data_IF_426479379785
#
_entry.id   IF_426479379785
#
_cell.length_a   1.000
_cell.length_b   1.000
_cell.length_c   1.000
_cell.angle_alpha   90.00
_cell.angle_beta   90.00
_cell.angle_gamma   90.00
#
_symmetry.space_group_name_H-M   'P 1'
#
loop_
_entity.id
_entity.type
_entity.pdbx_description
1 polymer ?
#
# COMPACT_ATOMS: atom_id res chain seq x y z
N UNK A 1 -2.35 3.23 25.86
CA UNK A 1 -2.26 4.23 25.10
C UNK A 1 -2.79 3.23 23.59
N UNK A 2 -2.66 2.32 23.41
CA UNK A 2 -2.89 1.34 22.02
C UNK A 2 -4.32 1.38 21.89
N UNK A 3 -5.31 0.86 22.70
CA UNK A 3 -6.23 0.90 23.18
C UNK A 3 -7.47 2.47 22.83
N UNK A 4 -6.67 3.60 23.41
CA UNK A 4 -7.54 4.70 23.26
C UNK A 4 -7.06 4.98 21.74
N UNK A 5 -6.29 4.68 21.04
CA UNK A 5 -5.47 4.92 19.39
C UNK A 5 -6.77 4.52 18.57
N UNK A 6 -6.74 2.60 18.86
CA UNK A 6 -8.06 2.03 18.09
C UNK A 6 -8.96 2.55 18.14
N UNK A 7 -9.71 2.80 19.76
CA UNK A 7 -11.37 3.43 19.39
C UNK A 7 -11.31 4.77 18.78
N UNK A 8 -10.33 5.37 18.83
CA UNK A 8 -10.66 6.63 18.64
C UNK A 8 -10.61 6.67 17.01
N UNK A 9 -9.57 5.69 16.12
CA UNK A 9 -10.06 5.62 15.10
C UNK A 9 -11.19 4.91 14.67
N UNK A 10 -11.99 4.07 15.55
CA UNK A 10 -12.77 3.42 14.77
C UNK A 10 -14.48 4.13 15.30
N UNK A 11 -14.19 5.15 16.28
CA UNK A 11 -15.09 6.35 16.13
C UNK A 11 -15.43 7.06 15.34
N UNK A 12 -14.11 7.39 14.72
CA UNK A 12 -14.01 8.38 13.70
C UNK A 12 -14.36 7.56 12.27
N UNK A 13 -14.83 6.46 11.96
CA UNK A 13 -15.32 5.87 11.34
C UNK A 13 -14.54 5.10 10.08
N UNK A 14 -13.11 5.19 10.27
CA UNK A 14 -12.29 4.53 10.08
C UNK A 14 -11.97 3.37 10.46
N UNK A 15 -10.88 2.66 9.44
CA UNK A 15 -10.63 0.67 9.80
C UNK A 15 -9.15 1.00 9.83
N UNK A 16 -8.71 -0.01 10.88
CA UNK A 16 -7.37 -0.07 11.23
C UNK A 16 -6.81 -0.91 10.57
N UNK A 17 -5.87 -1.20 9.78
CA UNK A 17 -5.13 -1.71 9.03
C UNK A 17 -4.11 -2.17 10.00
N UNK A 18 -3.97 -3.47 10.71
CA UNK A 18 -2.62 -3.50 11.77
C UNK A 18 -2.06 -4.68 11.33
N UNK A 19 -0.15 -4.29 11.14
CA UNK A 19 0.59 -4.98 10.60
C UNK A 19 1.58 -4.92 12.40
N UNK A 20 1.48 -6.28 12.61
CA UNK A 20 2.17 -6.30 14.25
C UNK A 20 3.70 -6.20 14.36
N UNK A 21 4.28 -6.48 13.53
CA UNK A 21 5.90 -5.82 13.44
C UNK A 21 6.98 -6.05 11.73
N UNK A 22 7.87 -5.82 11.67
CA UNK A 22 8.40 -5.83 10.46
C UNK A 22 9.13 -7.48 10.49
N UNK A 23 9.09 -8.10 8.94
CA UNK A 23 9.51 -9.06 8.43
C UNK A 23 10.53 -9.46 9.20
N UNK A 24 11.48 -9.08 10.46
CA UNK A 24 12.67 -9.42 10.85
C UNK A 24 12.37 -10.28 11.85
N UNK A 25 11.02 -9.50 12.42
CA UNK A 25 10.74 -10.05 14.23
C UNK A 25 10.71 -11.33 13.76
N UNK A 26 10.46 -12.06 13.02
CA UNK A 26 9.92 -13.82 12.53
C UNK A 26 11.53 -14.09 13.06
N UNK A 27 12.70 -13.56 12.79
CA UNK A 27 13.65 -14.62 12.51
C UNK A 27 14.30 -14.41 14.23
N UNK A 28 15.04 -15.72 14.65
CA UNK A 28 15.52 -16.17 15.87
C UNK A 28 14.91 -17.16 16.59
N UNK A 29 15.33 -17.94 17.53
CA UNK A 29 15.22 -18.69 18.67
C UNK A 29 13.48 -18.59 18.90
N UNK A 30 12.60 -19.24 19.17
CA UNK A 30 11.32 -19.33 19.21
C UNK A 30 10.48 -17.68 18.82
N UNK A 31 10.88 -17.49 17.88
CA UNK A 31 10.95 -15.93 16.98
C UNK A 31 9.03 -15.99 16.60
N UNK A 32 8.74 -17.19 15.97
CA UNK A 32 7.72 -17.87 15.66
C UNK A 32 6.39 -17.64 16.32
N UNK A 33 6.69 -19.02 17.40
CA UNK A 33 5.65 -18.46 18.34
C UNK A 33 5.67 -17.37 19.35
N UNK A 34 6.15 -16.50 19.51
CA UNK A 34 5.98 -15.33 19.98
C UNK A 34 5.12 -14.67 19.66
N UNK A 35 5.42 -14.44 17.88
CA UNK A 35 4.87 -13.64 17.31
C UNK A 35 3.18 -14.15 16.84
N UNK A 36 3.30 -15.62 17.35
CA UNK A 36 1.52 -16.39 17.32
C UNK A 36 0.79 -15.79 18.61
N UNK A 37 1.79 -15.62 19.10
CA UNK A 37 1.31 -15.42 21.28
C UNK A 37 1.05 -13.60 20.92
N UNK A 38 1.48 -12.97 19.96
CA UNK A 38 0.99 -11.42 19.97
C UNK A 38 -0.11 -11.45 19.00
N UNK A 39 -0.37 -12.19 17.89
CA UNK A 39 -1.52 -12.48 17.30
C UNK A 39 -2.68 -12.60 17.98
N UNK A 40 -2.20 -14.02 18.49
CA UNK A 40 -3.63 -14.26 19.46
C UNK A 40 -3.94 -12.85 20.91
N UNK A 41 -3.33 -12.52 21.21
CA UNK A 41 -3.75 -11.42 22.03
C UNK A 41 -3.85 -10.15 21.27
N UNK A 42 -3.34 -9.89 20.20
CA UNK A 42 -4.16 -8.39 18.98
C UNK A 42 -5.42 -9.13 18.59
N UNK A 43 -6.02 -10.15 18.13
CA UNK A 43 -7.04 -10.76 17.72
C UNK A 43 -8.18 -10.57 19.21
N UNK A 44 -7.62 -11.07 20.12
CA UNK A 44 -8.73 -11.53 20.92
C UNK A 44 -8.89 -10.01 21.66
N UNK A 45 -8.23 -8.88 21.56
CA UNK A 45 -7.98 -7.51 22.37
C UNK A 45 -8.92 -6.70 21.11
N UNK A 46 -8.34 -6.75 20.21
CA UNK A 46 -8.62 -5.45 19.30
C UNK A 46 -9.91 -6.13 17.93
N UNK A 47 -10.19 -7.57 17.63
CA UNK A 47 -10.81 -7.91 16.80
C UNK A 47 -12.49 -7.39 16.99
N UNK A 48 -12.92 -6.87 17.97
CA UNK A 48 -14.36 -6.62 18.17
C UNK A 48 -14.04 -5.13 17.13
N UNK A 49 -13.21 -4.04 16.62
CA UNK A 49 -13.09 -2.85 16.25
C UNK A 49 -13.09 -3.01 14.70
N UNK A 50 -13.21 -2.73 13.89
CA UNK A 50 -13.25 -2.58 12.33
C UNK A 50 -11.91 -2.74 12.05
N UNK A 51 -11.26 -3.66 11.53
CA UNK A 51 -10.46 -4.02 11.20
C UNK A 51 -9.59 -4.96 9.57
N UNK A 52 -8.12 -4.79 9.42
CA UNK A 52 -7.91 -5.37 8.15
C UNK A 52 -6.51 -5.83 9.20
N UNK A 53 -6.00 -7.20 8.55
CA UNK A 53 -5.01 -8.01 9.54
C UNK A 53 -3.44 -7.44 8.13
N UNK A 54 -2.95 -6.72 8.50
CA UNK A 54 -1.68 -6.51 7.45
C UNK A 54 -0.46 -7.56 7.52
N UNK A 55 -0.63 -8.57 9.04
CA UNK A 55 0.51 -9.40 8.87
C UNK A 55 1.58 -8.13 9.41
N UNK A 56 2.49 -8.66 8.51
CA UNK A 56 3.93 -7.60 8.98
C UNK A 56 4.40 -6.99 7.76
N UNK A 57 4.93 -5.52 8.22
CA UNK A 57 6.02 -4.81 7.09
C UNK A 57 6.99 -5.53 6.66
N UNK A 58 6.56 -5.03 4.97
CA UNK A 58 7.76 -6.00 4.02
C UNK A 58 8.01 -7.59 4.80
N UNK A 59 7.11 -8.16 4.53
CA UNK A 59 7.43 -9.34 5.14
C UNK A 59 8.05 -10.62 4.44
N UNK A 60 8.56 -10.38 3.73
CA UNK A 60 10.14 -10.76 2.93
C UNK A 60 11.11 -10.32 3.33
N UNK A 61 11.94 -9.34 3.79
CA UNK A 61 12.71 -8.31 3.36
C UNK A 61 12.99 -8.12 2.51
N UNK A 62 14.51 -7.34 2.59
CA UNK A 62 15.23 -6.80 1.31
C UNK A 62 16.40 -8.12 1.22
N UNK A 63 16.05 -8.74 2.04
CA UNK A 63 18.13 -9.82 2.00
C UNK A 63 17.38 -11.39 1.52
N UNK A 64 17.77 -11.71 0.67
CA UNK A 64 17.35 -13.05 0.15
C UNK A 64 17.39 -14.44 1.12
N UNK A 65 18.92 -14.01 1.54
CA UNK A 65 18.85 -14.79 3.16
C UNK A 65 18.09 -14.92 4.03
N UNK A 66 17.59 -16.01 4.17
CA UNK A 66 16.64 -16.32 5.25
C UNK A 66 15.00 -15.64 5.04
N UNK A 67 15.36 -15.35 3.75
CA UNK A 67 13.53 -14.90 3.24
C UNK A 67 13.02 -15.98 3.28
N UNK A 68 13.19 -17.18 2.99
CA UNK A 68 11.79 -18.02 3.14
C UNK A 68 11.95 -18.48 4.16
N UNK A 69 12.80 -18.63 5.40
CA UNK A 69 12.08 -19.08 6.72
C UNK A 69 11.68 -17.53 7.28
N UNK A 70 11.59 -16.30 6.63
CA UNK A 70 10.58 -15.26 6.99
C UNK A 70 9.44 -15.29 6.51
N UNK A 71 8.90 -15.72 5.69
CA UNK A 71 7.25 -15.77 4.50
C UNK A 71 7.11 -17.14 5.39
N UNK A 72 7.92 -18.24 5.47
CA UNK A 72 7.14 -19.67 6.20
C UNK A 72 6.93 -18.87 7.51
N UNK A 73 7.41 -18.91 8.33
CA UNK A 73 7.28 -18.08 9.91
C UNK A 73 5.87 -16.98 10.08
N UNK A 74 5.96 -16.40 8.71
CA UNK A 74 4.76 -15.24 8.76
C UNK A 74 3.75 -15.97 8.23
N UNK A 75 3.40 -17.06 7.33
CA UNK A 75 2.15 -18.06 6.99
C UNK A 75 1.68 -18.28 8.08
N UNK A 76 2.85 -18.83 8.87
CA UNK A 76 2.10 -19.46 10.46
C UNK A 76 1.23 -18.62 11.12
N UNK A 77 1.96 -17.38 11.46
CA UNK A 77 1.42 -16.02 11.99
C UNK A 77 0.14 -15.70 11.36
N UNK A 78 -0.08 -15.88 10.00
CA UNK A 78 -1.48 -15.75 9.23
C UNK A 78 -2.39 -16.65 9.71
N UNK A 79 -1.93 -17.68 9.46
CA UNK A 79 -2.93 -19.44 9.87
C UNK A 79 -3.54 -18.78 11.58
N UNK A 80 -2.61 -18.10 12.45
CA UNK A 80 -2.97 -18.66 13.82
C UNK A 80 -4.21 -17.07 13.65
N UNK A 81 -4.00 -15.94 13.28
CA UNK A 81 -5.02 -14.55 13.04
C UNK A 81 -6.57 -15.63 12.47
N UNK A 82 -6.27 -16.10 11.29
CA UNK A 82 -7.32 -16.87 10.56
C UNK A 82 -8.10 -17.39 11.72
N UNK A 83 -7.45 -18.37 12.25
CA UNK A 83 -8.27 -19.23 12.76
C UNK A 83 -8.95 -18.82 14.84
N UNK A 84 -8.20 -17.59 14.77
CA UNK A 84 -8.99 -16.85 16.09
C UNK A 84 -9.75 -15.83 15.91
N UNK A 85 -10.04 -15.45 14.38
CA UNK A 85 -10.59 -13.74 14.16
C UNK A 85 -11.77 -14.49 13.99
N UNK A 86 -12.72 -14.74 14.96
CA UNK A 86 -14.10 -14.76 14.85
C UNK A 86 -15.32 -14.01 13.96
N UNK A 87 -15.04 -12.90 13.85
CA UNK A 87 -15.52 -12.00 13.07
C UNK A 87 -15.27 -11.59 11.46
N UNK A 88 -14.31 -12.68 10.99
CA UNK A 88 -13.97 -13.00 9.68
C UNK A 88 -13.45 -10.94 8.73
N UNK A 89 -12.55 -10.67 9.56
CA UNK A 89 -11.51 -9.31 8.72
C UNK A 89 -10.68 -9.63 7.97
N UNK A 90 -11.06 -9.14 6.67
CA UNK A 90 -10.04 -8.80 5.87
C UNK A 90 -8.33 -9.25 6.32
N UNK A 91 -7.69 -9.88 5.48
CA UNK A 91 -6.21 -10.40 5.72
C UNK A 91 -5.74 -9.92 4.58
N UNK A 92 -4.01 -9.92 4.81
CA UNK A 92 -3.50 -9.28 3.27
C UNK A 92 -1.69 -9.39 4.69
N UNK A 93 -0.70 -9.07 3.59
CA UNK A 93 0.33 -9.15 3.94
C UNK A 93 0.74 -7.87 3.14
N UNK A 94 1.93 -7.60 3.79
CA UNK A 94 2.35 -5.95 2.96
C UNK A 94 4.18 -6.60 2.71
N UNK A 95 3.86 -6.33 0.59
CA UNK A 95 4.76 -6.94 0.15
C UNK A 95 6.13 -6.36 0.41
N UNK A 96 7.05 -6.88 0.11
CA UNK A 96 8.59 -5.89 -0.02
C UNK A 96 8.67 -5.41 -1.38
N UNK A 97 9.03 -4.08 -1.62
CA UNK A 97 9.69 -3.54 -2.89
C UNK A 97 10.45 -4.36 -3.69
N UNK A 98 9.59 -4.79 -4.57
CA UNK A 98 10.06 -5.70 -6.08
C UNK A 98 9.70 -5.57 -7.29
N UNK A 99 10.58 -6.06 -7.98
CA UNK A 99 9.89 -6.02 -9.79
C UNK A 99 10.37 -6.78 -10.15
N UNK A 100 9.87 -7.69 -11.10
CA UNK A 100 8.11 -7.75 -10.70
C UNK A 100 7.59 -7.25 -9.59
N UNK A 101 6.51 -6.99 -9.27
CA UNK A 101 5.76 -7.09 -8.12
C UNK A 101 5.96 -8.85 -7.69
N UNK A 102 5.83 -8.63 -6.19
CA UNK A 102 5.75 -10.21 -5.61
C UNK A 102 4.21 -10.21 -5.53
N UNK A 103 4.19 -12.05 -5.31
CA UNK A 103 3.19 -12.62 -5.15
C UNK A 103 2.74 -13.66 -4.30
N UNK A 104 3.87 -13.56 -3.26
CA UNK A 104 4.16 -14.24 -1.95
C UNK A 104 3.49 -15.40 -1.77
N UNK A 105 2.11 -14.74 -1.62
CA UNK A 105 1.25 -15.35 -0.93
C UNK A 105 -0.09 -15.47 -1.26
N UNK A 106 0.10 -15.30 -2.93
CA UNK A 106 -1.54 -15.08 -3.62
C UNK A 106 -2.46 -16.03 -3.52
N UNK A 107 -1.55 -17.91 -3.65
CA UNK A 107 -2.60 -18.67 -3.36
C UNK A 107 -2.65 -19.00 -2.02
N UNK A 108 -2.19 -18.20 -1.42
CA UNK A 108 -2.81 -18.87 0.43
C UNK A 108 -4.42 -18.37 0.65
N UNK A 109 -5.06 -19.51 1.14
CA UNK A 109 -6.61 -18.89 1.67
C UNK A 109 -7.16 -17.89 2.46
N UNK A 110 -6.34 -17.31 2.92
CA UNK A 110 -6.01 -16.29 3.79
C UNK A 110 -5.97 -15.07 3.64
N UNK A 111 -5.19 -15.04 2.22
CA UNK A 111 -5.08 -13.83 1.73
C UNK A 111 -6.24 -13.26 1.15
N UNK A 112 -7.15 -12.26 1.52
CA UNK A 112 -7.83 -11.84 0.57
C UNK A 112 -7.74 -10.57 -0.60
N UNK A 113 -6.37 -10.15 -0.46
CA UNK A 113 -6.36 -8.88 -1.63
C UNK A 113 -4.36 -8.60 -1.36
N UNK A 114 -4.31 -8.36 -2.20
CA UNK A 114 -2.69 -8.19 -2.39
C UNK A 114 -2.32 -6.53 -1.92
N UNK A 115 -1.52 -6.74 -1.20
CA UNK A 115 -1.08 -5.09 -0.84
C UNK A 115 0.31 -4.78 -0.69
N UNK A 116 0.55 -4.46 -2.00
CA UNK A 116 2.07 -3.81 -2.94
C UNK A 116 2.51 -3.35 -2.19
N UNK A 117 3.89 -2.90 -2.15
CA UNK A 117 4.98 -1.62 -1.91
C UNK A 117 5.51 -1.55 -3.37
N UNK A 118 5.01 -0.96 -3.79
CA UNK A 118 5.69 -0.18 -5.24
C UNK A 118 7.35 0.63 -5.11
N UNK A 119 7.36 1.42 -3.66
CA UNK A 119 8.59 1.95 -3.17
C UNK A 119 8.72 3.43 -3.65
N UNK A 120 9.60 4.17 -2.36
CA UNK A 120 9.96 5.47 -2.96
C UNK A 120 10.83 5.77 -4.05
N UNK A 121 11.46 5.07 -4.72
CA UNK A 121 12.14 5.14 -6.02
C UNK A 121 11.60 5.81 -7.20
N UNK A 122 10.34 6.49 -7.20
CA UNK A 122 10.36 6.46 -8.43
C UNK A 122 8.80 6.53 -8.77
N UNK A 123 9.09 8.13 -9.72
CA UNK A 123 8.73 8.15 -11.10
C UNK A 123 8.77 7.27 -12.07
N UNK A 124 9.61 5.82 -11.53
CA UNK A 124 9.56 5.02 -13.27
C UNK A 124 8.48 4.33 -12.10
N UNK A 125 7.32 4.16 -11.94
CA UNK A 125 6.59 3.41 -11.41
C UNK A 125 5.60 3.48 -12.43
N UNK A 126 5.53 2.53 -13.81
CA UNK A 126 4.64 2.34 -15.10
C UNK A 126 4.06 1.34 -14.91
N UNK A 127 2.51 2.33 -15.78
CA UNK A 127 1.31 1.31 -15.94
C UNK A 127 1.51 -0.15 -16.45
N UNK A 128 2.94 -0.49 -16.61
CA UNK A 128 3.21 -1.84 -17.44
C UNK A 128 3.46 -2.63 -16.09
N UNK A 129 3.84 -1.99 -14.96
CA UNK A 129 4.04 -3.00 -13.52
C UNK A 129 3.00 -3.58 -12.97
N UNK A 130 1.63 -2.46 -13.14
CA UNK A 130 -0.12 -2.85 -12.22
C UNK A 130 -0.55 -4.23 -13.56
N UNK A 131 -0.48 -3.43 -15.28
CA UNK A 131 -1.42 -4.64 -15.79
C UNK A 131 -0.22 -5.56 -16.07
N UNK A 132 1.18 -6.28 -15.57
CA UNK A 132 1.61 -6.94 -16.10
C UNK A 132 0.79 -8.01 -14.65
N UNK A 133 0.90 -7.58 -13.54
CA UNK A 133 0.81 -8.04 -12.26
C UNK A 133 -0.38 -8.53 -12.36
N UNK A 134 -1.57 -7.74 -13.03
CA UNK A 134 -3.15 -7.54 -12.56
C UNK A 134 -3.54 -8.70 -13.62
N UNK A 135 -2.80 -8.66 -14.50
CA UNK A 135 -2.82 -10.15 -15.83
C UNK A 135 -2.78 -10.95 -15.35
N UNK A 136 -1.39 -11.33 -14.39
CA UNK A 136 -1.17 -12.64 -13.92
C UNK A 136 -2.53 -13.01 -12.88
N UNK A 137 -2.24 -12.06 -11.45
CA UNK A 137 -3.64 -12.39 -10.79
C UNK A 137 -5.04 -11.54 -11.12
N UNK A 138 -5.80 -11.95 -11.51
CA UNK A 138 -6.94 -11.29 -11.52
C UNK A 138 -8.16 -11.98 -10.56
N UNK A 139 -7.90 -12.74 -9.39
CA UNK A 139 -8.19 -13.66 -8.86
C UNK A 139 -8.56 -12.92 -7.10
N UNK A 140 -8.01 -11.98 -6.82
CA UNK A 140 -7.76 -11.25 -5.75
C UNK A 140 -7.87 -9.78 -6.03
N UNK A 141 -8.31 -8.39 -4.98
CA UNK A 141 -8.59 -6.91 -5.44
C UNK A 141 -6.59 -6.68 -5.08
N UNK A 142 -6.25 -5.56 -5.63
CA UNK A 142 -4.86 -5.22 -5.60
C UNK A 142 -4.86 -3.46 -5.07
N UNK A 143 -4.20 -3.76 -3.98
CA UNK A 143 -4.35 -2.58 -3.19
C UNK A 143 -2.59 -2.06 -3.42
N UNK A 144 -2.37 -0.83 -4.08
CA UNK A 144 -0.96 -0.22 -3.71
C UNK A 144 -0.99 0.43 -2.69
N UNK A 145 -0.38 -0.36 -1.56
CA UNK A 145 -0.21 -0.13 0.17
C UNK A 145 0.93 0.90 0.39
N UNK A 146 2.04 0.77 -0.68
CA UNK A 146 3.26 2.11 -0.22
C UNK A 146 3.50 2.49 -1.48
N UNK A 147 3.66 3.02 -1.79
CA UNK A 147 4.15 3.96 -3.37
C UNK A 147 5.14 5.01 -2.91
N UNK A 148 5.39 6.19 -3.86
CA UNK A 148 5.51 7.33 -3.14
C UNK A 148 4.96 7.71 -2.07
N UNK A 149 5.80 8.47 -0.64
CA UNK A 149 5.16 9.43 -0.03
C UNK A 149 5.81 11.23 -0.32
N UNK A 150 4.44 11.83 -0.27
CA UNK A 150 4.91 12.87 -0.39
C UNK A 150 6.06 13.67 0.80
N UNK A 151 6.87 14.58 0.51
CA UNK A 151 8.12 15.06 0.58
C UNK A 151 9.19 14.22 0.81
N UNK A 152 9.24 13.01 0.58
CA UNK A 152 10.32 12.10 0.49
C UNK A 152 11.30 12.58 -0.66
N UNK A 153 12.59 11.81 -0.49
CA UNK A 153 13.53 11.71 -0.82
C UNK A 153 13.40 10.66 -1.61
N UNK A 154 13.61 11.05 -3.02
CA UNK A 154 13.75 9.51 -4.35
C UNK A 154 15.05 9.00 -4.25
N UNK A 155 14.70 7.60 -3.98
CA UNK A 155 15.46 6.70 -3.24
C UNK A 155 16.46 6.67 -4.60
N UNK A 156 16.66 6.64 -5.86
CA UNK A 156 17.20 6.90 -7.02
C UNK A 156 18.29 8.10 -7.20
N UNK A 157 17.60 9.08 -6.72
CA UNK A 157 18.79 10.73 -6.69
C UNK A 157 18.55 10.69 -5.26
N UNK A 158 18.56 9.87 -4.08
CA UNK A 158 19.54 9.80 -2.80
C UNK A 158 19.30 11.42 -2.01
N UNK A 159 18.62 12.19 -2.36
CA UNK A 159 17.79 13.13 -2.32
C UNK A 159 18.33 14.51 -2.94
N UNK A 160 18.48 14.47 -4.30
CA UNK A 160 18.33 15.48 -5.31
C UNK A 160 16.70 16.12 -5.43
N UNK A 161 15.61 14.83 -5.49
CA UNK A 161 14.76 15.36 -6.13
C UNK A 161 13.40 14.88 -4.37
N UNK A 162 12.78 15.67 -4.58
CA UNK A 162 11.84 15.72 -3.60
C UNK A 162 10.48 15.51 -4.44
N UNK A 163 9.85 14.24 -3.65
CA UNK A 163 8.21 13.97 -4.15
C UNK A 163 7.20 15.06 -3.73
N UNK A 164 6.98 15.21 -4.95
CA UNK A 164 5.50 16.10 -4.87
C UNK A 164 4.32 15.66 -5.18
N UNK A 165 3.06 16.39 -5.02
CA UNK A 165 1.89 16.15 -5.03
C UNK A 165 1.16 15.49 -6.47
N UNK A 166 2.30 16.29 -7.52
CA UNK A 166 1.99 15.86 -8.81
C UNK A 166 2.75 14.34 -9.45
N UNK A 167 3.73 13.85 -8.52
CA UNK A 167 4.26 12.86 -8.47
C UNK A 167 3.55 11.81 -7.89
N UNK A 168 2.68 12.48 -6.87
CA UNK A 168 1.73 11.12 -6.09
C UNK A 168 0.44 10.96 -6.67
N UNK A 169 0.00 11.98 -7.21
CA UNK A 169 -1.23 12.23 -8.24
C UNK A 169 -1.12 11.13 -9.42
N UNK A 170 0.42 11.49 -10.10
CA UNK A 170 0.74 10.31 -11.23
C UNK A 170 0.69 9.07 -10.86
N UNK A 171 1.16 8.60 -10.06
CA UNK A 171 1.24 7.13 -9.50
C UNK A 171 0.12 6.38 -9.30
N UNK A 172 -0.60 7.15 -8.21
CA UNK A 172 -2.22 6.68 -7.84
C UNK A 172 -3.55 6.60 -8.61
N UNK A 173 -3.25 7.77 -9.64
CA UNK A 173 -4.22 7.25 -10.95
C UNK A 173 -3.49 6.30 -12.04
N UNK A 174 -2.49 6.12 -12.38
CA UNK A 174 -1.84 4.60 -13.17
C UNK A 174 -2.36 3.52 -12.19
N UNK A 175 -2.41 3.45 -11.23
CA UNK A 175 -2.40 2.19 -10.14
C UNK A 175 -3.95 1.51 -10.37
N UNK A 176 -4.93 3.25 -10.00
CA UNK A 176 -6.26 3.26 -10.03
C UNK A 176 -6.93 2.33 -11.59
N UNK A 177 -6.65 3.43 -12.62
CA UNK A 177 -6.55 3.37 -14.07
C UNK A 177 -6.52 1.79 -14.92
N UNK A 178 -5.32 1.24 -13.90
CA UNK A 178 -4.74 -0.44 -14.10
C UNK A 178 -5.70 -1.54 -13.83
N UNK A 179 -6.73 -1.25 -12.82
CA UNK A 179 -7.73 -2.15 -12.05
C UNK A 179 -7.33 -2.30 -10.20
N UNK A 180 -6.23 -0.94 -10.24
CA UNK A 180 -6.67 -1.15 -8.60
C UNK A 180 -7.51 -0.93 -7.97
N UNK A 181 -7.74 -1.62 -6.51
CA UNK A 181 -8.73 -1.41 -6.01
C UNK A 181 -8.74 -0.46 -4.67
N UNK A 182 -7.55 0.02 -4.64
CA UNK A 182 -6.91 1.20 -3.76
C UNK A 182 -5.52 1.89 -3.77
N UNK A 183 -5.31 2.82 -3.26
CA UNK A 183 -4.32 2.86 -2.90
C UNK A 183 -3.93 4.10 -1.62
N UNK A 184 -2.45 3.70 -0.99
CA UNK A 184 -2.62 4.31 0.17
C UNK A 184 -1.21 5.19 0.16
N UNK A 185 -1.61 6.63 0.77
CA UNK A 185 -0.59 8.01 0.67
C UNK A 185 0.04 8.02 1.80
N UNK A 186 1.43 7.84 2.04
CA UNK A 186 1.54 8.46 3.05
C UNK A 186 2.93 9.91 2.85
N UNK A 187 3.44 10.43 3.77
CA UNK A 187 4.05 11.49 3.72
C UNK A 187 4.93 11.56 4.60
N UNK A 188 6.55 11.87 4.32
CA UNK A 188 7.16 12.41 5.44
C UNK A 188 7.06 13.12 6.15
N UNK A 189 7.93 13.18 7.62
CA UNK A 189 7.51 13.88 8.69
C UNK A 189 6.38 13.32 9.45
N UNK A 190 5.39 12.64 8.81
CA UNK A 190 4.49 11.87 9.44
C UNK A 190 4.68 10.21 9.80
N UNK A 191 5.11 9.46 8.52
CA UNK A 191 5.67 8.09 9.50
C UNK A 191 6.84 8.44 9.90
N UNK A 192 7.96 8.74 10.07
CA UNK A 192 8.84 8.68 10.94
C UNK A 192 8.88 9.84 11.96
N UNK A 193 7.56 10.51 12.21
CA UNK A 193 7.38 10.69 13.92
C UNK A 193 8.35 12.20 13.82
N UNK A 194 8.67 13.35 13.12
CA UNK A 194 9.48 13.99 12.58
C UNK A 194 8.80 15.08 13.57
N UNK A 195 8.62 15.42 14.99
CA UNK A 195 7.98 16.69 15.55
C UNK A 195 8.33 18.28 15.25
N UNK A 196 9.09 18.35 15.38
CA UNK A 196 10.11 19.30 15.90
C UNK A 196 11.23 19.68 14.97
N UNK A 197 12.11 18.65 15.09
CA UNK A 197 13.01 18.91 14.07
C UNK A 197 13.81 17.80 13.51
N UNK A 198 14.51 17.75 12.47
CA UNK A 198 14.68 16.29 11.85
C UNK A 198 16.37 15.89 12.05
N UNK A 199 16.71 16.84 13.27
CA UNK A 199 18.41 16.31 13.62
C UNK A 199 17.63 15.44 15.20
N UNK A 200 16.19 14.98 15.31
CA UNK A 200 16.01 13.45 15.94
C UNK A 200 16.03 12.64 15.13
N UNK A 201 16.18 12.29 14.00
CA UNK A 201 16.16 11.60 13.00
C UNK A 201 17.23 10.66 13.28
N UNK A 202 17.56 9.51 13.83
CA UNK A 202 18.45 8.70 13.12
C UNK A 202 18.90 8.87 12.18
N UNK A 203 20.13 8.78 12.35
CA UNK A 203 21.13 8.55 10.23
C UNK A 203 20.00 7.66 8.89
N UNK A 204 19.84 6.65 9.46
CA UNK A 204 19.24 5.60 8.34
C UNK A 204 17.79 6.24 7.68
N UNK A 205 17.19 6.91 9.03
CA UNK A 205 16.04 7.27 8.75
C UNK A 205 15.71 8.47 7.85
N UNK A 206 17.14 9.93 8.47
CA UNK A 206 17.95 10.87 7.68
C UNK A 206 17.63 10.55 6.38
N UNK A 207 18.02 9.33 5.76
CA UNK A 207 18.56 9.73 4.24
C UNK A 207 16.55 9.99 3.63
N UNK A 208 15.72 9.16 4.09
CA UNK A 208 14.50 9.51 3.99
C UNK A 208 13.88 10.83 3.80
N UNK A 209 14.42 11.77 4.53
CA UNK A 209 14.14 12.62 5.16
C UNK A 209 15.01 13.73 4.97
N UNK A 210 15.87 13.54 3.41
CA UNK A 210 17.00 14.62 3.27
C UNK A 210 16.36 16.95 3.61
N UNK A 211 15.20 16.81 3.00
CA UNK A 211 14.60 17.85 3.31
C UNK A 211 14.12 18.78 4.30
N UNK A 212 14.23 17.78 5.73
CA UNK A 212 14.29 18.16 6.76
C UNK A 212 12.36 18.21 7.24
N UNK A 213 11.57 18.00 6.64
CA UNK A 213 10.43 18.00 6.84
C UNK A 213 9.54 17.76 7.78
N UNK A 214 9.02 18.04 9.08
CA UNK A 214 8.20 18.15 10.07
C UNK A 214 6.91 17.70 10.16
N UNK A 215 6.45 17.06 11.14
CA UNK A 215 5.20 16.57 11.20
C UNK A 215 4.05 17.89 10.78
N UNK A 216 4.59 19.66 11.25
CA UNK A 216 3.69 20.13 11.05
C UNK A 216 3.38 20.60 9.63
N UNK A 217 4.51 20.72 8.86
CA UNK A 217 4.92 20.84 7.28
C UNK A 217 4.02 19.81 6.90
N UNK A 218 3.99 18.64 6.96
CA UNK A 218 3.57 17.48 6.28
C UNK A 218 2.02 17.44 6.22
N UNK A 219 1.88 17.61 7.57
CA UNK A 219 -0.19 17.54 7.77
C UNK A 219 -0.98 17.73 6.66
N UNK A 220 -0.50 18.79 6.47
CA UNK A 220 -1.39 20.12 5.50
C UNK A 220 -0.77 19.64 4.05
N UNK A 221 -0.07 18.67 3.59
CA UNK A 221 0.31 18.46 2.31
C UNK A 221 -0.88 18.41 1.32
N UNK A 222 0.03 19.23 0.05
CA UNK A 222 -1.29 18.85 -0.79
C UNK A 222 -1.82 18.10 -1.87
N UNK A 223 -0.82 16.89 -1.70
CA UNK A 223 -1.23 15.33 -2.32
C UNK A 223 -1.60 14.60 -1.70
N UNK A 224 -2.29 15.10 0.46
CA UNK A 224 -2.93 14.37 1.08
C UNK A 224 -4.99 14.97 0.22
N UNK A 225 -4.76 16.41 -0.08
CA UNK A 225 -5.93 16.63 -0.23
C UNK A 225 -6.14 16.13 -1.93
N UNK A 226 -5.30 16.29 -2.76
CA UNK A 226 -6.04 15.43 -3.63
C UNK A 226 -6.01 13.98 -3.86
N UNK A 227 -5.76 13.20 -2.70
CA UNK A 227 -6.12 12.10 -2.22
C UNK A 227 -7.59 12.13 -2.22
N UNK A 228 -7.86 13.27 -1.35
CA UNK A 228 -9.43 13.17 -1.21
C UNK A 228 -9.96 13.91 -2.26
N UNK A 229 -9.93 14.22 -3.15
CA UNK A 229 -10.19 14.31 -4.80
C UNK A 229 -10.46 13.27 -5.28
N UNK A 230 -9.59 12.78 -5.63
CA UNK A 230 -9.42 11.06 -6.40
C UNK A 230 -10.68 10.43 -5.68
N UNK A 231 -10.23 10.25 -4.35
CA UNK A 231 -11.34 9.15 -3.29
C UNK A 231 -13.13 9.26 -3.77
N UNK A 232 -12.91 10.74 -3.67
CA UNK A 232 -14.64 11.25 -4.44
C UNK A 232 -14.65 10.96 -5.65
N UNK A 233 -13.92 10.92 -6.52
CA UNK A 233 -14.24 10.82 -7.72
C UNK A 233 -14.37 9.46 -8.46
N UNK A 234 -13.55 8.36 -7.87
CA UNK A 234 -13.81 7.11 -8.14
C UNK A 234 -14.80 6.59 -7.15
N UNK A 235 -15.33 7.15 -5.93
CA UNK A 235 -16.72 6.96 -5.59
C UNK A 235 -17.77 7.15 -6.71
N UNK A 236 -17.50 8.20 -6.37
CA UNK A 236 -18.95 9.04 -7.77
C UNK A 236 -19.11 7.84 -8.86
N UNK A 237 -17.92 7.41 -9.65
CA UNK A 237 -17.84 7.14 -10.60
C UNK A 237 -17.63 5.47 -10.56
N UNK A 238 -18.34 4.94 -9.15
CA UNK A 238 -18.27 3.72 -9.04
C UNK A 238 -17.47 2.17 -9.26
N UNK A 239 -16.28 2.92 -8.93
CA UNK A 239 -14.86 2.47 -9.17
C UNK A 239 -15.12 0.66 -9.25
N UNK A 240 -15.56 0.33 -8.37
CA UNK A 240 -15.89 -1.61 -8.05
C UNK A 240 -16.50 -2.25 -9.64
N UNK A 241 -17.14 -0.99 -10.51
CA UNK A 241 -17.58 -1.68 -11.62
C UNK A 241 -16.84 -1.61 -12.93
N UNK A 242 -15.85 -0.87 -12.55
CA UNK A 242 -14.82 -0.25 -13.64
C UNK A 242 -13.87 -1.34 -13.91
N UNK A 243 -13.33 -2.01 -15.04
CA UNK A 243 -12.22 -3.41 -14.99
C UNK A 243 -10.95 -2.27 -15.96
N UNK A 244 -9.98 -2.35 -16.30
CA UNK A 244 -9.10 -2.16 -17.40
C UNK A 244 -9.45 -1.91 -18.68
N UNK A 245 -9.14 -0.65 -19.90
CA UNK A 245 -10.45 -0.90 -20.88
C UNK A 245 -9.62 -1.06 -21.75
N UNK A 246 -9.19 -1.86 -22.42
CA UNK A 246 -8.16 -2.18 -23.62
C UNK A 246 -8.39 -1.28 -25.02
N UNK A 247 -7.99 -0.02 -25.48
CA UNK A 247 -8.51 0.60 -26.75
C UNK A 247 -7.65 -0.05 -28.29
N UNK A 248 -8.06 -1.17 -27.85
CA UNK A 248 -7.22 -1.39 -29.48
C UNK A 248 -8.25 -1.71 -30.29
N UNK A 249 -8.84 -1.84 -30.92
CA UNK A 249 -9.82 -1.72 -31.90
C UNK A 249 -11.06 -0.70 -32.23
N UNK A 250 -11.60 0.15 -31.41
CA UNK A 250 -12.57 0.96 -31.65
C UNK A 250 -11.80 2.58 -31.82
N UNK A 251 -11.92 2.29 -33.31
CA UNK A 251 -11.81 4.12 -34.05
C UNK A 251 -10.94 4.77 -33.09
N UNK A 252 -9.91 4.58 -32.55
CA UNK A 252 -8.96 5.59 -31.48
C UNK A 252 -9.26 6.56 -31.32
N UNK A 253 -10.28 6.92 -30.41
CA UNK A 253 -10.68 8.25 -30.03
C UNK A 253 -9.50 8.98 -29.36
N UNK A 254 -8.34 8.26 -29.16
CA UNK A 254 -7.02 8.67 -28.57
C UNK A 254 -6.01 8.20 -29.51
N UNK A 255 -5.79 8.08 -30.40
CA UNK A 255 -4.68 8.14 -31.71
C UNK A 255 -3.30 8.75 -31.15
N UNK A 256 -2.58 7.80 -30.64
CA UNK A 256 -0.99 8.20 -30.44
C UNK A 256 -0.75 8.58 -28.65
N UNK A 257 -1.43 8.44 -27.81
CA UNK A 257 -1.26 8.38 -26.58
C UNK A 257 -2.31 7.47 -25.58
N UNK A 258 -1.56 5.89 -25.92
CA UNK A 258 -2.46 5.07 -24.72
C UNK A 258 -3.13 6.04 -23.96
N UNK A 259 -4.40 6.52 -23.64
CA UNK A 259 -5.21 6.88 -22.20
C UNK A 259 -4.96 5.59 -21.46
N UNK A 260 -4.73 5.33 -20.22
CA UNK A 260 -4.89 4.59 -19.38
C UNK A 260 -6.71 4.66 -18.94
N UNK A 261 -7.02 3.70 -19.31
CA UNK A 261 -8.55 3.86 -19.31
C UNK A 261 -9.33 2.51 -18.67
N UNK A 262 -10.37 2.45 -17.68
CA UNK A 262 -11.20 2.01 -17.24
C UNK A 262 -12.25 1.77 -18.00
N UNK A 263 -13.79 1.13 -17.45
CA UNK A 263 -14.84 1.20 -18.38
C UNK A 263 -15.88 -0.25 -17.32
N UNK A 264 -17.12 0.31 -17.56
CA UNK A 264 -17.49 -0.95 -16.82
C UNK A 264 -18.39 -1.31 -17.65
N UNK A 265 -18.44 -2.56 -18.05
CA UNK A 265 -19.18 -3.75 -18.63
C UNK A 265 -20.18 -3.58 -19.78
N UNK A 266 -20.76 -2.62 -19.83
CA UNK A 266 -22.16 -1.91 -20.99
C UNK A 266 -21.59 -0.60 -21.16
N UNK A 267 -20.27 -0.36 -21.15
CA UNK A 267 -19.26 0.68 -21.86
C UNK A 267 -20.41 2.72 -21.35
N UNK A 268 -21.35 2.57 -20.69
CA UNK A 268 -22.13 3.20 -20.24
C UNK A 268 -21.01 4.71 -19.57
N UNK A 269 -20.12 3.72 -18.50
CA UNK A 269 -18.96 4.73 -17.87
C UNK A 269 -18.17 4.27 -18.24
N UNK A 270 -17.11 5.59 -18.88
CA UNK A 270 -15.42 5.14 -19.44
C UNK A 270 -14.66 6.21 -18.77
N UNK A 271 -13.46 5.93 -17.83
CA UNK A 271 -12.74 6.94 -17.02
C UNK A 271 -11.41 6.72 -17.29
N UNK A 272 -10.67 7.52 -18.16
CA UNK A 272 -9.95 7.52 -18.64
C UNK A 272 -8.60 9.00 -18.05
N UNK A 273 -7.16 8.31 -17.77
CA UNK A 273 -6.21 9.20 -17.60
C UNK A 273 -5.25 9.47 -18.57
N UNK A 274 -5.34 10.86 -18.91
CA UNK A 274 -4.08 11.27 -19.77
C UNK A 274 -2.89 11.97 -19.03
N UNK A 275 -2.26 11.14 -18.85
CA UNK A 275 -0.65 11.34 -18.14
C UNK A 275 0.21 12.85 -18.77
N UNK A 276 0.51 13.67 -18.27
CA UNK A 276 1.38 14.46 -18.78
C UNK A 276 2.24 13.84 -19.80
N UNK A 277 2.58 14.94 -20.73
CA UNK A 277 3.12 13.80 -22.56
C UNK A 277 4.76 14.29 -21.84
#
# INVERSE_FOLDING_TARGET
ELDRRMAYIADAGLVNALGQAWAFAILGEHAVEHQKHLARYLVARYGAYPMVWTLAGEVAGYRKEGRAAMLDGWREVALEIEARDGYGHLATAHYTNERPFADYYQDEPWMDFTLNQAGHGDYLIKASDYFDYLAAHDDKPFVEGEALYEFCSTLEEMGTRLCTADMLRRVAYICMQAGGAGYTYGAQGIWDNVWESPEELDPFMAIFNRFGITWAQAVDGEGAVQMGYMRSFYEDNHFWELAPYETTDAGNLFANKAPLATANQDLSRIVAYFGDT
#
